data_IF_116325599534
#
_entry.id   IF_116325599534
#
_cell.length_a   1.000
_cell.length_b   1.000
_cell.length_c   1.000
_cell.angle_alpha   90.00
_cell.angle_beta   90.00
_cell.angle_gamma   90.00
#
_symmetry.space_group_name_H-M   'P 1'
#
loop_
_entity.id
_entity.type
_entity.pdbx_description
1 polymer ?
#
# COMPACT_ATOMS: atom_id res chain seq x y z
N UNK A 1 20.09 -5.02 5.66
CA UNK A 1 19.38 -4.81 4.92
C UNK A 1 18.19 -4.52 6.40
N UNK A 2 17.26 -3.84 5.43
CA UNK A 2 16.25 -2.68 6.35
C UNK A 2 14.91 -4.11 7.21
N UNK A 3 15.10 -3.97 8.39
CA UNK A 3 13.93 -4.95 9.39
C UNK A 3 12.36 -3.89 9.76
N UNK A 4 11.52 -4.47 9.55
CA UNK A 4 9.84 -3.85 10.12
C UNK A 4 10.59 -3.63 11.52
N UNK A 5 10.78 -2.69 11.97
CA UNK A 5 11.05 -2.46 13.48
C UNK A 5 10.25 -3.22 14.70
N UNK A 6 9.60 -4.14 14.90
CA UNK A 6 8.93 -4.45 15.66
C UNK A 6 7.70 -3.69 15.77
N UNK A 7 6.95 -3.37 15.67
CA UNK A 7 6.03 -2.63 15.43
C UNK A 7 4.70 -3.47 14.81
N UNK A 8 3.63 -3.75 14.79
CA UNK A 8 2.35 -3.81 14.30
C UNK A 8 1.88 -2.74 13.45
N UNK A 9 2.06 -3.05 12.15
CA UNK A 9 1.82 -2.02 10.94
C UNK A 9 0.72 -1.25 11.40
N UNK A 10 0.80 0.35 11.07
CA UNK A 10 -0.62 0.83 11.44
C UNK A 10 -1.51 0.39 9.57
N UNK A 11 -2.54 0.31 9.79
CA UNK A 11 -3.42 0.39 8.61
C UNK A 11 -4.38 1.54 8.55
N UNK A 12 -5.25 1.00 7.21
CA UNK A 12 -6.64 2.47 7.09
C UNK A 12 -7.25 2.25 5.76
N UNK A 13 -8.36 2.37 6.30
CA UNK A 13 -9.15 2.14 4.75
C UNK A 13 -8.89 2.95 4.09
N UNK A 14 -8.98 2.06 2.88
CA UNK A 14 -8.63 3.42 1.23
C UNK A 14 -10.07 3.32 0.48
N UNK A 15 -11.10 4.05 0.43
CA UNK A 15 -12.57 3.92 -0.40
C UNK A 15 -12.95 3.25 1.08
N UNK A 16 -14.08 2.32 0.45
CA UNK A 16 -14.77 1.36 1.00
C UNK A 16 -14.15 0.14 1.24
N UNK A 17 -13.34 -0.25 -0.07
CA UNK A 17 -13.29 -1.45 -0.39
C UNK A 17 -11.73 -1.96 -0.23
N UNK A 18 -10.80 -0.75 -0.04
CA UNK A 18 -9.09 -1.19 0.08
C UNK A 18 -8.58 -0.92 1.40
N UNK A 19 -7.51 -1.86 1.68
CA UNK A 19 -6.80 -1.48 2.54
C UNK A 19 -5.19 -0.92 2.86
N UNK A 20 -4.79 -0.54 2.88
CA UNK A 20 -3.36 0.10 3.05
C UNK A 20 -2.94 -0.01 4.67
N UNK A 21 -1.74 -0.65 4.29
CA UNK A 21 -0.89 -0.89 5.93
C UNK A 21 0.24 -0.56 5.89
N UNK A 22 0.98 -0.27 6.69
CA UNK A 22 2.15 1.11 6.93
C UNK A 22 3.42 0.50 7.79
N UNK A 23 4.57 -0.19 7.49
CA UNK A 23 5.44 -0.57 8.60
C UNK A 23 6.79 0.25 8.60
N UNK A 24 7.14 0.81 9.70
CA UNK A 24 8.07 1.78 9.56
C UNK A 24 9.34 0.97 9.54
N UNK A 25 10.62 0.95 8.89
CA UNK A 25 11.62 0.34 9.20
C UNK A 25 12.60 0.90 9.96
N UNK A 26 14.28 0.18 10.33
CA UNK A 26 15.00 0.43 11.47
C UNK A 26 15.84 2.13 10.83
N UNK A 27 15.55 2.21 9.31
CA UNK A 27 16.53 2.99 8.63
C UNK A 27 15.65 4.05 8.24
N UNK A 28 14.02 4.37 8.98
CA UNK A 28 13.16 5.69 9.02
C UNK A 28 12.54 5.23 7.74
N UNK A 29 12.34 4.77 6.54
CA UNK A 29 11.87 4.48 5.62
C UNK A 29 10.08 3.87 5.99
N UNK A 30 8.97 4.11 5.18
CA UNK A 30 7.92 3.05 5.54
C UNK A 30 7.94 2.49 3.97
N UNK A 31 7.78 1.02 4.82
CA UNK A 31 7.29 0.23 3.47
C UNK A 31 5.86 0.03 3.54
N UNK A 32 4.64 0.57 2.34
CA UNK A 32 3.47 0.56 2.11
C UNK A 32 2.63 -0.34 1.79
N UNK A 33 1.65 -1.10 1.80
CA UNK A 33 1.12 -2.31 1.20
C UNK A 33 -0.51 -1.44 1.17
N UNK A 34 -0.77 -1.56 -0.16
CA UNK A 34 -1.88 -1.27 -0.28
C UNK A 34 -2.93 -2.19 -1.07
N UNK A 35 -4.13 -2.64 -1.33
CA UNK A 35 -4.94 -3.33 -1.74
C UNK A 35 -6.50 -2.97 -1.90
N UNK A 36 -6.72 -3.59 -3.33
CA UNK A 36 -8.34 -3.54 -3.29
C UNK A 36 -8.92 -4.93 -3.28
N UNK A 37 -10.04 -5.15 -2.28
CA UNK A 37 -10.83 -6.27 -2.38
C UNK A 37 -12.12 -6.23 -3.27
N UNK A 38 -12.30 -5.25 -3.98
CA UNK A 38 -13.48 -5.36 -4.82
C UNK A 38 -13.02 -5.11 -6.66
N UNK A 39 -14.34 -5.34 -7.14
CA UNK A 39 -14.93 -5.81 -8.80
C UNK A 39 -14.09 -4.62 -9.09
N UNK A 40 -14.37 -3.08 -8.35
CA UNK A 40 -14.32 -1.93 -8.79
C UNK A 40 -13.03 -1.34 -8.44
N UNK A 41 -12.40 -0.53 -9.57
CA UNK A 41 -11.24 0.32 -8.86
C UNK A 41 -11.77 1.26 -7.65
N UNK A 42 -10.66 1.18 -6.82
CA UNK A 42 -10.30 2.47 -5.93
C UNK A 42 -9.58 3.16 -5.77
N UNK A 43 -10.14 4.72 -5.67
CA UNK A 43 -8.78 5.89 -5.79
C UNK A 43 -8.04 5.74 -4.41
N UNK A 44 -6.45 5.82 -5.05
CA UNK A 44 -5.94 5.67 -3.62
C UNK A 44 -4.33 6.28 -4.44
N UNK A 45 -3.81 7.42 -3.33
CA UNK A 45 -2.48 8.06 -3.15
C UNK A 45 -1.30 7.37 -2.82
N UNK A 46 -0.83 6.66 -2.83
CA UNK A 46 0.54 6.22 -1.78
C UNK A 46 1.55 7.48 -2.36
N UNK A 47 2.52 7.37 -1.35
CA UNK A 47 3.66 8.11 -1.11
C UNK A 47 5.08 7.43 -1.22
N UNK A 48 5.57 7.78 -2.22
CA UNK A 48 7.07 6.95 -2.81
C UNK A 48 7.51 6.23 -3.67
N UNK A 49 8.38 5.06 -4.22
CA UNK A 49 8.66 4.37 -5.46
C UNK A 49 7.96 3.32 -5.04
N UNK A 50 7.29 3.17 -5.98
CA UNK A 50 6.27 1.65 -6.36
C UNK A 50 7.33 0.60 -6.28
N UNK A 51 7.75 -0.21 -5.11
CA UNK A 51 8.52 -1.70 -5.55
C UNK A 51 7.97 -2.72 -6.70
N UNK A 52 6.30 -2.77 -6.38
CA UNK A 52 5.53 -3.98 -7.31
C UNK A 52 3.82 -3.49 -7.11
N UNK A 53 3.71 -3.44 -8.24
CA UNK A 53 1.83 -3.00 -8.83
C UNK A 53 1.59 -4.41 -9.54
N UNK A 54 0.55 -4.92 -8.79
CA UNK A 54 -0.27 -5.97 -9.59
C UNK A 54 -1.68 -5.19 -9.66
N UNK A 55 -2.42 -5.22 -10.77
CA UNK A 55 -3.61 -4.17 -11.23
C UNK A 55 -3.39 -3.04 -11.40
N UNK A 56 -2.42 -2.37 -11.97
CA UNK A 56 -2.41 -1.15 -12.02
C UNK A 56 -3.70 0.06 -12.55
N UNK A 57 -4.36 1.33 -11.88
CA UNK A 57 -5.30 1.81 -12.41
C UNK A 57 -4.76 3.58 -12.27
N UNK A 58 -5.14 4.70 -13.20
CA UNK A 58 -4.53 5.71 -13.65
C UNK A 58 -4.38 6.32 -12.16
N UNK A 59 -5.53 6.28 -11.47
CA UNK A 59 -5.53 7.33 -9.74
C UNK A 59 -5.89 6.28 -8.66
N UNK A 60 -5.62 4.95 -8.74
CA UNK A 60 -5.31 4.18 -8.08
C UNK A 60 -5.01 2.90 -7.72
N UNK A 61 -5.45 2.06 -7.43
CA UNK A 61 -5.88 0.31 -7.64
C UNK A 61 -6.92 -0.24 -8.23
N UNK A 62 -6.59 -0.96 -9.01
CA UNK A 62 -7.57 -1.87 -10.00
C UNK A 62 -8.13 -2.56 -9.48
N UNK A 63 -9.51 -3.25 -9.86
CA UNK A 63 -9.90 -4.47 -9.18
C UNK A 63 -8.73 -5.37 -8.85
N UNK A 64 -9.47 -5.80 -7.56
CA UNK A 64 -8.63 -7.14 -6.79
C UNK A 64 -7.17 -6.45 -7.29
N UNK A 65 -6.58 -4.86 -7.19
CA UNK A 65 -5.11 -4.67 -7.51
C UNK A 65 -4.21 -4.40 -6.20
N UNK A 66 -3.15 -4.21 -6.03
CA UNK A 66 -2.16 -4.19 -4.76
C UNK A 66 -1.27 -3.29 -5.44
N UNK A 67 -0.74 -2.74 -5.07
CA UNK A 67 0.66 -1.80 -4.75
C UNK A 67 1.38 -2.01 -3.55
N UNK A 68 2.98 -2.04 -3.72
CA UNK A 68 3.97 -1.99 -2.67
C UNK A 68 4.94 -1.36 -3.35
N UNK A 69 4.82 -0.28 -1.96
CA UNK A 69 6.06 0.89 -2.05
C UNK A 69 6.81 1.14 -0.63
N UNK A 70 7.37 2.13 -1.14
CA UNK A 70 8.93 3.19 -0.28
C UNK A 70 8.70 3.85 0.04
N UNK A 71 8.70 4.74 1.14
CA UNK A 71 8.72 6.15 1.23
C UNK A 71 9.90 6.13 2.18
#
# INVERSE_FOLDING_TARGET
MPRIGGGAGRYETVGETGVAVHWALDDGRVLSLAANFADEPVAWVGEGTALFTLGEAADGLAPWGLRLMLN
#
